data_IF_622590933271
#
_entry.id   IF_622590933271
#
_cell.length_a   1.000
_cell.length_b   1.000
_cell.length_c   1.000
_cell.angle_alpha   90.00
_cell.angle_beta   90.00
_cell.angle_gamma   90.00
#
_symmetry.space_group_name_H-M   'P 1'
#
loop_
_entity.id
_entity.type
_entity.pdbx_description
1 polymer ?
#
# COMPACT_ATOMS: atom_id res chain seq x y z
N UNK A 1 0.34 -8.19 3.69
CA UNK A 1 -0.64 -8.69 4.56
C UNK A 1 -1.54 -9.63 3.51
N UNK A 2 -1.88 -10.75 3.97
CA UNK A 2 -2.62 -11.73 3.51
C UNK A 2 -3.95 -11.72 3.63
N UNK A 3 -4.70 -11.10 3.82
CA UNK A 3 -6.56 -11.07 3.93
C UNK A 3 -7.08 -12.44 4.19
N UNK A 4 -7.40 -13.06 2.94
CA UNK A 4 -7.56 -14.18 2.88
C UNK A 4 -7.13 -15.33 3.73
N UNK A 5 -5.98 -15.90 3.72
CA UNK A 5 -5.06 -16.52 4.18
C UNK A 5 -5.81 -16.13 6.14
N UNK A 6 -5.63 -14.98 6.48
CA UNK A 6 -5.74 -14.39 7.64
C UNK A 6 -7.53 -15.02 8.09
N UNK A 7 -8.44 -14.94 6.92
CA UNK A 7 -9.66 -15.61 7.01
C UNK A 7 -9.79 -16.63 7.48
N UNK A 8 -8.75 -17.76 6.80
CA UNK A 8 -8.92 -18.95 6.80
C UNK A 8 -8.21 -19.79 8.14
N UNK A 9 -7.60 -18.74 8.92
CA UNK A 9 -6.61 -19.16 9.62
C UNK A 9 -7.03 -18.73 11.16
N UNK A 10 -7.67 -17.43 11.30
CA UNK A 10 -7.90 -16.58 12.53
C UNK A 10 -8.68 -15.48 12.87
N UNK A 11 -9.06 -14.74 11.68
CA UNK A 11 -9.82 -13.30 11.61
C UNK A 11 -10.88 -13.14 10.76
N UNK A 12 -11.96 -13.07 10.92
CA UNK A 12 -13.07 -13.19 9.76
C UNK A 12 -12.35 -11.90 8.95
N UNK A 13 -12.78 -12.02 7.61
CA UNK A 13 -12.24 -10.98 6.50
C UNK A 13 -12.50 -9.41 6.83
N UNK A 14 -13.69 -9.42 7.16
CA UNK A 14 -14.25 -8.06 7.30
C UNK A 14 -13.59 -7.21 8.71
N UNK A 15 -12.97 -8.03 9.48
CA UNK A 15 -11.95 -7.36 10.75
C UNK A 15 -10.95 -7.56 10.66
N UNK A 16 -10.21 -7.53 9.46
CA UNK A 16 -9.00 -7.79 8.81
C UNK A 16 -8.61 -5.97 9.25
N UNK A 17 -7.26 -5.77 9.44
CA UNK A 17 -6.98 -4.45 9.86
C UNK A 17 -6.46 -4.16 8.71
N UNK A 18 -6.13 -4.18 7.73
CA UNK A 18 -5.83 -4.07 6.12
C UNK A 18 -6.47 -2.50 5.85
N UNK A 19 -8.20 -2.33 5.60
CA UNK A 19 -8.51 -1.51 5.27
C UNK A 19 -8.31 -0.51 6.39
N UNK A 20 -8.50 -0.11 7.21
CA UNK A 20 -7.47 0.74 8.55
C UNK A 20 -6.65 1.31 8.32
N UNK A 21 -5.30 0.32 7.87
CA UNK A 21 -4.27 0.70 7.92
C UNK A 21 -3.86 1.64 6.56
N UNK A 22 -4.43 0.95 5.42
CA UNK A 22 -4.52 1.39 4.11
C UNK A 22 -4.83 3.21 4.35
N UNK A 23 -6.61 3.43 4.98
CA UNK A 23 -7.11 4.75 5.02
C UNK A 23 -5.71 5.33 5.98
N UNK A 24 -5.16 4.90 7.36
CA UNK A 24 -4.16 5.99 8.25
C UNK A 24 -3.13 6.47 7.02
N UNK A 25 -3.01 5.89 5.87
CA UNK A 25 -1.45 6.11 5.33
C UNK A 25 -0.84 5.30 5.38
N UNK A 26 -0.87 4.13 6.13
CA UNK A 26 -0.09 2.86 6.47
C UNK A 26 0.91 2.41 4.62
N UNK A 27 2.33 2.28 5.13
CA UNK A 27 2.82 1.75 4.07
C UNK A 27 2.34 0.17 3.96
N UNK A 28 1.55 -0.24 3.07
CA UNK A 28 0.98 -1.31 2.93
C UNK A 28 0.60 -2.24 1.73
N UNK A 29 0.91 -3.43 1.75
CA UNK A 29 0.69 -4.13 0.57
C UNK A 29 0.16 -5.37 0.97
N UNK A 30 -1.03 -6.12 0.11
CA UNK A 30 -1.59 -7.01 -0.55
C UNK A 30 -1.03 -8.34 -1.26
N UNK A 31 -0.81 -9.50 -0.30
CA UNK A 31 0.10 -10.81 -0.69
C UNK A 31 -0.88 -11.91 -0.76
N UNK A 32 -0.53 -12.95 -0.64
CA UNK A 32 -1.24 -14.25 -0.96
C UNK A 32 -0.73 -15.26 0.48
N UNK A 33 0.39 -15.48 1.12
CA UNK A 33 0.92 -16.61 1.71
C UNK A 33 0.96 -17.89 1.02
N UNK A 34 -0.19 -18.61 1.16
CA UNK A 34 -0.11 -20.13 0.74
C UNK A 34 -1.33 -20.18 -0.67
N UNK A 35 -0.93 -19.71 -1.81
CA UNK A 35 -1.72 -19.78 -2.33
C UNK A 35 -2.20 -21.08 -3.37
N UNK A 36 -1.12 -21.92 -3.07
CA UNK A 36 -2.31 -23.42 -3.19
C UNK A 36 -3.31 -23.79 -2.78
N UNK A 37 -3.24 -23.41 -1.56
CA UNK A 37 -4.38 -23.95 0.05
C UNK A 37 -5.42 -22.95 -0.35
N UNK A 38 -5.77 -21.50 -0.61
CA UNK A 38 -6.32 -20.76 -0.27
C UNK A 38 -7.03 -20.10 -1.81
N UNK A 39 -6.25 -19.90 -2.51
CA UNK A 39 -6.62 -19.70 -3.83
C UNK A 39 -7.78 -21.03 -4.91
N UNK A 40 -8.71 -19.77 -5.68
CA UNK A 40 -9.32 -20.49 -6.47
C UNK A 40 -9.06 -20.40 -7.65
N UNK A 41 -8.35 -19.68 -8.19
CA UNK A 41 -8.05 -19.05 -9.40
C UNK A 41 -6.52 -19.13 -9.89
N UNK A 42 -6.36 -18.87 -11.17
CA UNK A 42 -5.30 -18.96 -11.75
C UNK A 42 -3.80 -18.03 -11.40
N UNK A 43 -4.87 -16.78 -10.97
CA UNK A 43 -3.95 -15.83 -10.82
C UNK A 43 -3.76 -15.91 -9.23
N UNK A 44 -3.60 -16.30 -8.55
CA UNK A 44 -4.16 -16.18 -6.86
C UNK A 44 -3.61 -14.84 -6.45
N UNK A 45 -2.97 -13.82 -6.48
CA UNK A 45 -2.52 -12.27 -6.31
C UNK A 45 -3.32 -11.52 -7.43
N UNK A 46 -4.19 -11.70 -7.61
CA UNK A 46 -5.39 -11.14 -8.36
C UNK A 46 -6.59 -11.11 -7.53
N UNK A 47 -6.72 -12.25 -7.76
CA UNK A 47 -7.86 -12.85 -6.60
C UNK A 47 -7.64 -12.04 -4.97
N UNK A 48 -6.89 -11.99 -4.76
CA UNK A 48 -6.70 -10.71 -3.41
C UNK A 48 -7.10 -9.83 -3.83
N UNK A 49 -6.46 -9.20 -4.53
CA UNK A 49 -6.67 -7.62 -4.85
C UNK A 49 -7.92 -7.54 -5.29
N UNK A 50 -8.88 -8.55 -6.38
CA UNK A 50 -10.43 -8.77 -7.14
C UNK A 50 -11.34 -8.81 -5.37
N UNK A 51 -11.17 -9.82 -4.36
CA UNK A 51 -11.80 -9.61 -3.15
C UNK A 51 -11.88 -8.81 -2.83
N UNK A 52 -10.15 -7.86 -2.22
CA UNK A 52 -10.03 -6.86 -1.33
C UNK A 52 -11.00 -5.55 -2.23
N UNK A 53 -11.01 -5.90 -2.97
CA UNK A 53 -11.97 -4.14 -4.24
C UNK A 53 -13.10 -4.77 -3.31
N UNK A 54 -13.88 -5.51 -3.67
CA UNK A 54 -15.25 -6.24 -3.71
C UNK A 54 -15.46 -5.78 -2.28
N UNK A 55 -14.87 -6.33 -1.38
CA UNK A 55 -15.42 -6.16 0.13
C UNK A 55 -15.21 -4.71 0.65
N UNK A 56 -13.89 -4.60 0.62
CA UNK A 56 -13.76 -3.59 1.11
C UNK A 56 -14.26 -1.48 0.07
N UNK A 57 -14.21 -1.94 -0.69
CA UNK A 57 -14.86 -0.94 -1.67
C UNK A 57 -13.79 -0.10 -2.28
N UNK A 58 -12.60 -0.87 -2.89
CA UNK A 58 -11.77 0.02 -2.59
C UNK A 58 -11.74 0.29 -4.71
N UNK A 59 -11.11 1.63 -4.80
CA UNK A 59 -11.20 2.08 -6.39
C UNK A 59 -9.70 1.21 -6.79
N UNK A 60 -10.02 1.76 -7.92
CA UNK A 60 -8.88 1.27 -9.13
C UNK A 60 -7.13 2.35 -8.83
N UNK A 61 -7.45 3.40 -8.16
CA UNK A 61 -6.47 4.05 -7.94
C UNK A 61 -6.16 3.66 -6.43
N UNK A 62 -6.75 3.32 -5.60
CA UNK A 62 -6.05 2.37 -4.58
C UNK A 62 -5.39 1.63 -4.47
N UNK A 63 -6.25 0.33 -5.15
CA UNK A 63 -5.55 -0.80 -6.18
C UNK A 63 -4.23 -0.67 -6.48
N UNK A 64 -4.00 0.38 -7.23
CA UNK A 64 -2.31 0.77 -7.96
C UNK A 64 -1.69 1.42 -6.55
N UNK A 65 -2.18 2.01 -5.94
CA UNK A 65 -1.31 2.89 -4.32
C UNK A 65 -0.61 1.40 -4.00
N UNK A 66 -1.75 0.37 -3.41
CA UNK A 66 -1.44 -1.03 -2.71
C UNK A 66 -0.24 -1.75 -3.82
N UNK A 67 -0.67 -1.88 -4.86
CA UNK A 67 0.65 -2.44 -5.68
C UNK A 67 1.95 -1.63 -6.08
N UNK A 68 1.90 -0.14 -6.28
CA UNK A 68 3.05 0.52 -6.15
C UNK A 68 3.89 0.50 -4.84
N UNK A 69 2.77 0.34 -3.38
CA UNK A 69 3.64 0.06 -2.60
C UNK A 69 4.36 -1.27 -2.40
N UNK A 70 3.33 -2.03 -2.64
CA UNK A 70 4.49 -4.03 -3.13
C UNK A 70 5.80 -4.02 -3.51
N UNK A 71 5.74 -3.37 -5.12
CA UNK A 71 6.71 -2.75 -5.71
C UNK A 71 7.70 -1.64 -4.72
N UNK A 72 7.58 -1.09 -4.06
CA UNK A 72 8.57 0.17 -3.25
C UNK A 72 9.11 -0.85 -1.94
N UNK A 73 8.34 -1.87 -1.40
CA UNK A 73 8.66 -2.92 -0.39
C UNK A 73 9.75 -3.64 -0.59
N UNK A 74 9.55 -3.92 -2.24
CA UNK A 74 10.22 -5.34 -2.73
C UNK A 74 11.53 -5.10 -2.57
N UNK A 75 12.50 -6.56 -2.44
CA UNK A 75 13.70 -7.03 -2.49
C UNK A 75 14.19 -6.63 -3.97
N UNK A 76 13.64 -5.83 -5.03
CA UNK A 76 14.03 -5.91 -6.25
C UNK A 76 14.96 -4.80 -6.50
N UNK A 77 16.30 -4.93 -7.45
CA UNK A 77 17.33 -4.00 -7.81
C UNK A 77 16.69 -2.21 -8.70
N UNK A 78 17.06 -1.65 -8.16
CA UNK A 78 17.10 0.10 -8.50
C UNK A 78 16.42 -0.13 -9.90
N UNK A 79 17.19 -0.89 -10.85
CA UNK A 79 16.93 -0.56 -12.12
C UNK A 79 15.32 -1.12 -12.65
N UNK A 80 14.97 -2.53 -11.99
CA UNK A 80 13.90 -3.06 -11.78
C UNK A 80 13.00 -2.04 -11.20
N UNK A 81 12.92 -1.44 -10.27
CA UNK A 81 11.93 -0.81 -9.81
C UNK A 81 11.84 0.41 -10.58
N UNK A 82 12.85 1.64 -10.81
CA UNK A 82 12.77 2.46 -11.68
C UNK A 82 12.15 1.84 -13.34
N UNK A 83 12.38 0.93 -13.63
CA UNK A 83 11.70 0.50 -14.56
C UNK A 83 9.52 0.56 -14.45
N UNK A 84 9.76 -0.45 -13.58
CA UNK A 84 8.21 -0.67 -13.13
C UNK A 84 7.20 0.85 -12.74
N UNK A 85 7.99 1.45 -11.45
CA UNK A 85 7.24 2.45 -10.75
C UNK A 85 7.65 3.91 -11.62
N UNK A 86 8.61 4.17 -11.75
CA UNK A 86 9.68 5.57 -12.93
C UNK A 86 10.83 5.44 -12.37
N UNK A 87 11.62 6.36 -13.09
CA UNK A 87 13.18 6.61 -12.57
C UNK A 87 13.20 7.61 -11.22
N UNK A 88 12.22 8.00 -11.11
CA UNK A 88 12.62 8.93 -9.66
C UNK A 88 11.80 8.44 -8.89
N UNK A 89 11.62 7.05 -8.47
CA UNK A 89 10.82 6.67 -7.36
C UNK A 89 11.45 6.77 -6.16
N UNK A 90 12.15 7.28 -6.02
CA UNK A 90 13.22 7.45 -4.23
C UNK A 90 12.88 8.95 -3.93
N UNK A 91 12.13 9.66 -4.84
CA UNK A 91 11.76 11.26 -4.41
C UNK A 91 10.44 10.87 -3.65
N UNK A 92 10.43 11.82 -2.69
CA UNK A 92 8.83 11.77 -2.06
C UNK A 92 7.64 12.53 -2.61
N UNK A 93 6.62 11.88 -2.56
CA UNK A 93 5.38 12.88 -2.48
C UNK A 93 5.11 12.90 -4.29
N UNK A 94 4.82 13.80 -4.90
CA UNK A 94 4.65 13.34 -6.27
C UNK A 94 5.20 13.78 -7.21
N UNK A 95 6.45 14.07 -6.68
CA UNK A 95 8.04 14.11 -7.54
C UNK A 95 8.58 12.52 -7.81
N UNK A 96 7.96 11.69 -7.26
CA UNK A 96 8.50 10.76 -7.71
C UNK A 96 7.76 9.86 -8.57
N UNK A 97 6.35 10.34 -8.59
CA UNK A 97 6.04 9.60 -9.57
C UNK A 97 5.80 9.47 -10.67
N UNK A 98 5.52 8.69 -11.51
CA UNK A 98 5.69 8.70 -12.66
C UNK A 98 3.53 8.10 -13.35
N UNK A 99 2.77 8.90 -13.57
CA UNK A 99 1.62 8.42 -13.82
C UNK A 99 1.30 7.40 -14.86
N UNK A 100 2.27 7.59 -16.12
CA UNK A 100 2.07 6.56 -16.85
C UNK A 100 2.28 5.26 -16.34
N UNK A 101 3.07 4.78 -15.46
CA UNK A 101 3.37 3.69 -14.56
C UNK A 101 3.08 3.13 -13.67
N UNK A 102 3.22 4.37 -12.85
CA UNK A 102 1.60 3.94 -11.75
C UNK A 102 0.00 3.68 -11.63
N UNK A 103 -0.24 4.81 -13.04
CA UNK A 103 -1.47 5.16 -12.55
C UNK A 103 -2.13 5.80 -11.31
N UNK A 104 -1.26 6.09 -10.65
CA UNK A 104 -1.84 7.08 -9.24
C UNK A 104 -1.65 8.31 -9.79
N UNK A 105 -2.52 9.08 -9.60
CA UNK A 105 -3.12 10.53 -9.43
C UNK A 105 -2.10 11.31 -8.78
N UNK A 106 -1.32 12.23 -8.86
CA UNK A 106 -0.46 12.95 -8.26
C UNK A 106 -0.47 13.36 -6.86
N UNK A 107 -2.18 14.03 -6.79
CA UNK A 107 -2.72 15.04 -6.40
C UNK A 107 -2.93 13.87 -4.59
N UNK A 108 -3.36 12.61 -5.30
CA UNK A 108 -3.24 11.04 -4.24
C UNK A 108 -1.72 11.19 -3.17
N UNK A 109 -0.97 10.98 -3.95
CA UNK A 109 0.41 10.90 -3.26
C UNK A 109 1.15 12.14 -3.37
N UNK A 110 1.15 13.67 -3.07
CA UNK A 110 0.85 14.77 -2.43
C UNK A 110 0.22 14.54 -0.92
N UNK A 111 -0.87 14.52 -1.06
CA UNK A 111 -1.77 14.07 0.07
C UNK A 111 -1.40 13.41 1.30
N UNK A 112 -0.68 12.02 0.86
CA UNK A 112 -0.27 11.24 1.08
C UNK A 112 1.11 11.72 2.41
N UNK A 113 1.78 12.33 1.57
CA UNK A 113 3.11 13.07 1.96
C UNK A 113 2.75 14.00 2.99
N UNK A 114 1.79 14.89 1.86
CA UNK A 114 1.32 16.39 3.31
C UNK A 114 1.11 15.46 4.44
N UNK A 115 -0.07 14.07 4.40
CA UNK A 115 -0.09 14.07 5.58
C UNK A 115 0.75 13.71 6.44
N UNK A 116 1.96 12.99 6.28
CA UNK A 116 2.72 12.33 6.91
C UNK A 116 3.90 13.27 7.86
N UNK A 117 3.92 14.34 6.86
CA UNK A 117 5.05 15.40 7.15
C UNK A 117 4.31 16.32 8.31
N UNK A 118 2.96 16.08 8.02
CA UNK A 118 1.98 16.77 9.46
C UNK A 118 2.22 16.08 10.40
N UNK A 119 1.66 14.93 10.70
CA UNK A 119 2.33 13.88 11.95
C UNK A 119 3.70 14.03 12.78
N UNK A 120 4.75 13.79 11.41
CA UNK A 120 5.92 14.20 11.74
C UNK A 120 6.57 15.20 12.52
N UNK A 121 6.31 16.34 11.94
CA UNK A 121 5.72 17.78 13.12
C UNK A 121 5.38 17.52 14.05
N UNK A 122 4.41 17.29 13.79
CA UNK A 122 3.11 16.96 15.57
C UNK A 122 4.37 15.97 16.70
N UNK A 123 4.43 15.29 16.13
CA UNK A 123 5.00 14.30 17.09
C UNK A 123 6.51 14.71 18.04
N UNK A 124 7.08 15.29 16.86
CA UNK A 124 8.32 16.21 16.96
C UNK A 124 8.50 17.13 18.16
N UNK A 125 7.07 18.25 18.02
CA UNK A 125 6.83 19.33 18.88
C UNK A 125 6.55 18.81 19.84
N UNK A 126 5.66 17.42 20.08
CA UNK A 126 5.22 16.93 21.50
C UNK A 126 5.86 16.54 21.90
N UNK A 127 7.29 16.08 21.56
CA UNK A 127 8.39 15.20 22.07
C UNK A 127 9.19 16.16 22.57
N UNK A 128 9.23 17.76 21.97
CA UNK A 128 10.09 18.88 22.40
C UNK A 128 8.95 19.65 23.88
N UNK A 129 7.83 19.60 23.91
CA UNK A 129 7.03 19.54 25.02
C UNK A 129 7.26 19.02 26.82
N UNK A 130 7.42 17.65 26.14
CA UNK A 130 7.50 16.93 27.25
C UNK A 130 9.31 17.11 28.11
N UNK A 131 9.94 17.53 27.22
CA UNK A 131 11.21 17.41 27.95
C UNK A 131 11.85 18.44 28.32
N UNK A 132 10.61 19.88 28.35
CA UNK A 132 10.48 21.44 28.67
C UNK A 132 10.09 21.19 30.34
#
# INVERSE_FOLDING_TARGET
MSPLSNNSLFLDYHRNPFPMFFLRGLNVSLSTDDPLQIHLTKEPLVEEYSIAASVWKLSSCNLCEIAHNAVYQSGFSHALKSHWIGKEYYKSGSRGNDIQRTNIPHIRLEFRDKGFAFTKRADSLAKRMRLA
#
